data_IF_743678116675
#
_entry.id   IF_743678116675
#
_cell.length_a   1.000
_cell.length_b   1.000
_cell.length_c   1.000
_cell.angle_alpha   90.00
_cell.angle_beta   90.00
_cell.angle_gamma   90.00
#
_symmetry.space_group_name_H-M   'P 1'
#
loop_
_entity.id
_entity.type
_entity.pdbx_description
1 polymer ?
#
# COMPACT_ATOMS: atom_id res chain seq x y z
N UNK A 1 8.92 -3.80 9.70
CA UNK A 1 9.71 -2.14 9.98
C UNK A 1 8.59 -2.10 11.51
N UNK A 2 9.27 -1.28 12.63
CA UNK A 2 8.68 -1.19 13.91
C UNK A 2 7.36 0.41 12.89
N UNK A 3 5.96 -0.23 13.48
CA UNK A 3 4.83 0.53 13.61
C UNK A 3 4.52 0.65 14.98
N UNK A 4 4.39 1.67 15.22
CA UNK A 4 4.04 2.50 16.73
C UNK A 4 2.75 2.33 17.08
N UNK A 5 1.31 2.22 15.92
CA UNK A 5 0.09 2.47 16.35
C UNK A 5 -0.82 0.93 15.53
N UNK A 6 -1.89 0.78 16.33
CA UNK A 6 -2.63 -0.61 15.45
C UNK A 6 -3.25 0.21 13.49
N UNK A 7 -3.58 1.12 13.52
CA UNK A 7 -3.80 1.86 12.54
C UNK A 7 -2.71 1.91 11.24
N UNK A 8 -1.86 2.06 11.89
CA UNK A 8 -0.20 1.86 11.06
C UNK A 8 -0.07 0.29 10.27
N UNK A 9 0.13 -0.47 11.45
CA UNK A 9 0.16 -1.87 11.16
C UNK A 9 -1.14 -2.46 10.18
N UNK A 10 -2.19 -1.77 10.35
CA UNK A 10 -3.96 -2.32 9.61
C UNK A 10 -3.40 -1.89 7.97
N UNK A 11 -2.96 -0.13 8.26
CA UNK A 11 -1.90 0.16 6.69
C UNK A 11 -1.35 -0.60 5.85
N UNK A 12 -0.27 -1.06 6.34
CA UNK A 12 1.22 -2.03 6.25
C UNK A 12 0.36 -3.16 5.22
N UNK A 13 -0.42 -4.04 6.28
CA UNK A 13 -1.45 -5.20 5.56
C UNK A 13 -1.99 -5.15 4.65
N UNK A 14 -2.72 -4.03 4.25
CA UNK A 14 -3.22 -3.25 2.90
C UNK A 14 -2.51 -3.18 2.01
N UNK A 15 -1.74 -2.32 2.05
CA UNK A 15 -0.66 -2.47 1.17
C UNK A 15 -0.09 -3.47 1.01
N UNK A 16 0.82 -4.39 1.93
CA UNK A 16 1.40 -5.79 1.27
C UNK A 16 0.09 -6.53 0.68
N UNK A 17 -1.02 -6.77 0.76
CA UNK A 17 -2.07 -7.74 0.66
C UNK A 17 -2.77 -7.20 -1.08
N UNK A 18 -3.21 -5.85 -1.11
CA UNK A 18 -3.47 -5.31 -2.45
C UNK A 18 -2.65 -4.69 -3.87
N UNK A 19 -2.95 -5.89 -4.51
CA UNK A 19 -2.09 -5.80 -5.45
C UNK A 19 -2.26 -4.84 -6.67
N UNK A 20 -2.93 -3.83 -5.96
CA UNK A 20 -2.75 -2.60 -6.88
C UNK A 20 -1.78 -1.69 -6.30
N UNK A 21 -1.36 -1.82 -5.25
CA UNK A 21 -0.58 -1.31 -4.58
C UNK A 21 0.97 -1.58 -4.46
N UNK A 22 1.81 -0.90 -5.63
CA UNK A 22 2.73 -1.31 -6.21
C UNK A 22 3.85 -1.11 -5.51
N UNK A 23 3.97 -0.38 -4.86
CA UNK A 23 5.56 0.34 -3.49
C UNK A 23 4.91 1.51 -2.47
N UNK A 24 5.52 1.15 -1.46
CA UNK A 24 5.15 2.19 0.12
C UNK A 24 5.99 1.74 0.66
N UNK A 25 5.86 3.60 1.51
CA UNK A 25 7.05 3.51 2.39
C UNK A 25 6.25 4.42 3.72
N UNK A 26 6.99 3.71 5.30
CA UNK A 26 6.73 4.21 6.09
C UNK A 26 7.48 5.32 6.78
N UNK A 27 7.10 6.28 6.97
CA UNK A 27 7.85 7.52 7.18
C UNK A 27 8.60 7.92 6.32
N UNK A 28 8.18 8.31 5.28
CA UNK A 28 9.32 8.05 4.09
C UNK A 28 10.24 9.44 4.06
N UNK A 29 9.87 10.86 4.54
CA UNK A 29 10.87 11.67 4.65
C UNK A 29 9.80 12.61 5.49
N UNK A 30 10.89 13.49 5.79
CA UNK A 30 10.49 15.01 6.49
C UNK A 30 9.83 16.00 5.68
N UNK A 31 8.75 16.46 5.55
CA UNK A 31 8.60 17.95 5.55
C UNK A 31 8.47 19.25 6.21
N UNK A 32 9.47 20.41 5.62
CA UNK A 32 9.40 21.43 6.16
C UNK A 32 8.41 22.52 5.30
N UNK A 33 7.48 22.94 5.84
CA UNK A 33 6.76 23.82 5.17
C UNK A 33 7.14 25.43 6.00
N UNK A 34 7.44 26.41 4.99
CA UNK A 34 7.68 27.78 5.98
C UNK A 34 6.82 28.55 5.03
N UNK A 35 6.41 29.41 6.18
CA UNK A 35 5.67 30.02 6.66
C UNK A 35 5.89 31.89 6.84
N UNK A 36 5.24 32.81 6.07
CA UNK A 36 5.54 33.95 5.64
C UNK A 36 5.74 34.75 7.17
N UNK A 37 4.23 34.53 7.90
CA UNK A 37 4.08 34.59 9.20
C UNK A 37 4.50 33.70 10.64
N UNK A 38 5.86 33.16 10.14
CA UNK A 38 6.47 32.56 11.43
C UNK A 38 7.85 32.20 11.18
N UNK A 39 8.66 32.73 12.24
CA UNK A 39 9.95 32.31 12.61
C UNK A 39 10.42 30.83 12.32
N UNK A 40 9.72 29.93 12.46
CA UNK A 40 10.07 28.56 12.44
C UNK A 40 9.02 28.05 11.31
N UNK A 41 9.64 26.63 10.71
CA UNK A 41 8.70 26.24 9.78
C UNK A 41 8.30 25.08 10.29
N UNK A 42 6.82 24.88 10.14
CA UNK A 42 6.08 23.78 9.63
C UNK A 42 6.60 22.50 9.98
N UNK A 43 6.95 22.00 10.50
CA UNK A 43 7.36 20.40 10.67
C UNK A 43 6.65 19.08 10.40
N UNK A 44 6.59 18.55 9.59
CA UNK A 44 5.28 17.49 9.53
C UNK A 44 6.16 16.42 8.76
N UNK A 45 5.93 15.16 9.75
CA UNK A 45 6.49 13.42 8.75
C UNK A 45 4.95 12.79 8.57
N UNK A 46 4.74 12.41 7.29
CA UNK A 46 3.78 11.28 6.74
C UNK A 46 4.13 10.23 7.44
N UNK A 47 2.98 9.54 7.84
CA UNK A 47 3.11 7.87 8.18
C UNK A 47 3.27 6.89 7.05
N UNK A 48 2.70 7.55 5.89
CA UNK A 48 3.39 6.70 4.80
C UNK A 48 3.10 6.90 3.55
N UNK A 49 3.80 6.95 2.44
CA UNK A 49 3.36 6.89 1.19
C UNK A 49 3.21 5.91 -0.02
N UNK A 50 1.82 5.55 -0.96
CA UNK A 50 2.19 4.12 -1.56
C UNK A 50 2.12 5.04 -2.78
N UNK A 51 2.47 3.47 -4.10
CA UNK A 51 2.15 3.96 -5.32
C UNK A 51 1.10 3.03 -5.74
N UNK A 52 -0.04 3.61 -6.85
CA UNK A 52 -0.87 2.51 -7.64
C UNK A 52 -0.36 1.83 -8.67
N UNK A 53 -0.90 1.04 -9.10
CA UNK A 53 -0.69 0.36 -10.31
C UNK A 53 -0.69 1.45 -11.57
N UNK A 54 -1.76 2.29 -11.47
CA UNK A 54 -2.13 3.46 -12.33
C UNK A 54 -1.05 4.64 -12.46
N UNK A 55 0.14 4.45 -11.30
CA UNK A 55 1.10 5.39 -11.21
C UNK A 55 1.10 6.64 -10.03
N UNK A 56 -0.42 6.46 -9.50
CA UNK A 56 -0.91 7.61 -8.54
C UNK A 56 -0.18 7.43 -7.07
N UNK A 57 0.34 8.14 -6.56
CA UNK A 57 1.81 8.33 -5.57
C UNK A 57 0.03 8.93 -4.78
N UNK A 58 -0.16 8.34 -3.19
CA UNK A 58 -0.85 8.74 -2.35
C UNK A 58 0.33 8.61 -1.43
N UNK A 59 0.18 10.43 -0.40
CA UNK A 59 0.52 10.45 1.22
C UNK A 59 -0.19 10.13 1.89
N UNK A 60 -0.21 9.30 2.83
CA UNK A 60 -0.95 9.18 3.99
C UNK A 60 -0.71 9.48 5.35
N UNK A 61 -1.69 9.88 5.71
CA UNK A 61 -2.34 10.15 7.44
C UNK A 61 -3.00 9.12 8.33
N UNK A 62 -2.80 8.86 9.15
CA UNK A 62 -3.90 7.48 9.34
C UNK A 62 -4.03 8.03 10.96
N UNK A 63 -5.10 7.55 11.36
CA UNK A 63 -5.57 7.79 13.16
C UNK A 63 -6.17 6.63 13.43
N UNK A 64 -6.74 6.27 14.66
CA UNK A 64 -7.66 5.42 15.17
C UNK A 64 -9.37 5.62 14.53
N UNK A 65 -9.63 7.00 15.11
CA UNK A 65 -10.76 7.96 14.47
C UNK A 65 -10.94 8.79 13.77
N UNK A 66 -11.58 9.50 12.79
CA UNK A 66 -11.93 10.49 11.99
C UNK A 66 -12.15 11.76 12.28
N UNK A 67 -12.19 11.78 13.68
CA UNK A 67 -12.33 12.68 14.72
C UNK A 67 -11.29 13.53 15.36
N UNK A 68 -10.26 12.62 15.51
CA UNK A 68 -8.83 12.87 15.63
C UNK A 68 -8.05 13.96 14.84
N UNK A 69 -8.50 14.30 13.81
CA UNK A 69 -7.64 14.83 12.44
C UNK A 69 -7.94 16.08 12.58
N UNK A 70 -9.37 16.39 13.60
CA UNK A 70 -10.11 17.70 13.96
C UNK A 70 -9.81 18.04 15.15
N UNK A 71 -8.69 17.13 15.99
CA UNK A 71 -8.80 17.43 17.50
C UNK A 71 -7.98 19.35 17.90
N UNK A 72 -7.47 19.33 17.04
CA UNK A 72 -6.84 20.74 16.99
C UNK A 72 -6.90 21.58 16.04
N UNK A 73 -7.02 22.74 15.82
CA UNK A 73 -7.12 23.43 15.06
C UNK A 73 -5.32 23.59 14.44
N UNK A 74 -4.66 23.84 14.90
CA UNK A 74 -3.06 23.75 14.87
C UNK A 74 -2.72 23.12 13.83
N UNK A 75 -3.24 21.35 14.70
CA UNK A 75 -3.08 19.89 13.88
C UNK A 75 -3.65 20.02 12.25
N UNK A 76 -5.35 20.59 12.10
CA UNK A 76 -6.09 20.09 11.33
C UNK A 76 -5.11 21.31 10.25
N UNK A 77 -4.80 22.46 10.37
CA UNK A 77 -4.29 23.79 9.49
C UNK A 77 -2.78 22.77 8.96
N UNK A 78 -1.86 22.08 9.73
CA UNK A 78 -0.56 21.36 9.22
C UNK A 78 -1.06 20.38 8.46
N UNK A 79 -2.12 19.82 8.62
CA UNK A 79 -2.11 18.72 7.32
C UNK A 79 -3.18 18.97 6.14
N UNK A 80 -4.03 20.52 6.12
CA UNK A 80 -4.42 21.05 5.22
C UNK A 80 -2.32 21.64 4.26
N UNK A 81 -2.28 22.79 4.83
CA UNK A 81 -0.93 22.89 4.41
C UNK A 81 -0.06 21.79 3.53
N UNK A 82 0.24 20.81 4.23
CA UNK A 82 0.85 19.78 3.68
C UNK A 82 -0.19 19.31 2.46
N UNK A 83 -1.02 18.91 2.41
CA UNK A 83 -2.15 18.43 1.27
C UNK A 83 -1.98 19.40 0.07
N UNK A 84 -1.89 20.46 0.24
CA UNK A 84 -1.75 21.69 -0.95
C UNK A 84 -0.24 21.77 -1.18
N UNK A 85 0.65 21.16 -0.25
CA UNK A 85 2.30 20.99 -1.34
C UNK A 85 2.39 19.98 -1.86
N UNK A 86 1.87 18.80 -1.27
CA UNK A 86 1.92 17.44 -2.28
C UNK A 86 0.94 17.88 -3.54
N UNK A 87 -0.08 18.41 -3.37
CA UNK A 87 -1.11 18.30 -5.10
C UNK A 87 -0.42 19.51 -5.87
N UNK A 88 0.60 20.42 -5.19
CA UNK A 88 1.70 20.77 -6.41
C UNK A 88 2.52 19.84 -6.98
N UNK A 89 2.57 18.52 -6.48
CA UNK A 89 3.88 17.81 -6.96
C UNK A 89 2.69 16.61 -7.85
N UNK A 90 1.48 16.93 -7.72
CA UNK A 90 0.63 15.67 -8.72
C UNK A 90 -0.12 14.76 -7.50
N UNK A 91 0.81 14.89 -6.32
CA UNK A 91 0.22 13.43 -5.44
C UNK A 91 -1.16 14.01 -4.70
N UNK A 92 -1.98 12.77 -4.33
CA UNK A 92 -3.21 12.66 -3.60
C UNK A 92 -2.65 12.59 -2.24
N UNK A 93 -3.36 13.49 -1.55
CA UNK A 93 -3.35 13.38 0.20
C UNK A 93 -4.47 12.47 1.19
N UNK A 94 -4.20 11.46 1.84
CA UNK A 94 -5.50 11.19 2.28
C UNK A 94 -4.94 11.00 3.69
N UNK A 95 -6.16 10.98 4.50
CA UNK A 95 -6.56 10.72 5.74
C UNK A 95 -7.37 9.40 5.58
N UNK A 96 -6.56 8.73 6.79
CA UNK A 96 -7.46 7.19 6.97
C UNK A 96 -7.78 7.22 8.36
N UNK A 97 -8.96 6.84 8.34
CA UNK A 97 -8.99 6.65 9.98
C UNK A 97 -9.39 4.78 10.32
N UNK A 98 -8.99 4.36 11.07
CA UNK A 98 -8.93 3.01 11.10
C UNK A 98 -10.50 2.25 11.18
N UNK A 99 -11.35 2.92 12.02
CA UNK A 99 -13.17 2.58 12.15
C UNK A 99 -13.94 3.27 10.55
N UNK A 100 -13.13 3.94 9.82
CA UNK A 100 -13.86 4.29 8.51
C UNK A 100 -12.97 3.40 7.20
N UNK A 101 -12.04 3.89 7.33
CA UNK A 101 -11.20 3.39 6.06
C UNK A 101 -10.53 2.33 5.94
N UNK A 102 -10.24 1.98 6.87
CA UNK A 102 -9.07 0.79 7.43
C UNK A 102 -9.70 -0.69 7.92
N UNK A 103 -10.75 -0.79 8.27
CA UNK A 103 -11.36 -2.03 9.11
C UNK A 103 -12.74 -2.24 7.95
N UNK A 104 -12.62 -2.03 7.26
CA UNK A 104 -13.72 -2.57 5.79
C UNK A 104 -13.78 -3.99 5.76
N UNK A 105 -14.53 -4.36 5.53
CA UNK A 105 -14.88 -5.68 5.37
C UNK A 105 -15.05 -6.00 3.70
N UNK A 106 -14.85 -6.65 3.04
CA UNK A 106 -13.83 -7.78 3.08
C UNK A 106 -12.46 -7.64 3.14
N UNK A 107 -12.35 -6.47 2.95
CA UNK A 107 -10.56 -6.13 2.73
C UNK A 107 -10.00 -6.20 3.96
N UNK A 108 -9.67 -5.99 5.04
CA UNK A 108 -9.46 -5.99 6.47
C UNK A 108 -9.04 -7.28 6.49
N UNK A 109 -9.92 -8.37 6.73
CA UNK A 109 -9.92 -9.69 7.24
C UNK A 109 -8.62 -10.35 6.11
N UNK A 110 -9.34 -10.20 4.44
CA UNK A 110 -8.55 -10.00 3.23
C UNK A 110 -6.82 -10.18 3.29
N UNK A 111 -7.02 -8.75 3.86
CA UNK A 111 -5.19 -8.41 4.27
C UNK A 111 -4.42 -8.72 5.28
N UNK A 112 -5.38 -8.83 6.15
CA UNK A 112 -4.58 -9.85 7.61
C UNK A 112 -4.28 -10.98 7.00
N UNK A 113 -5.28 -12.09 6.18
CA UNK A 113 -4.65 -13.10 6.00
C UNK A 113 -3.72 -13.48 5.49
N UNK A 114 -3.68 -12.56 3.78
CA UNK A 114 -2.64 -12.42 3.00
C UNK A 114 -1.41 -12.10 3.52
N UNK A 115 -1.35 -10.62 4.39
CA UNK A 115 0.18 -10.65 4.86
C UNK A 115 0.82 -11.25 5.65
N UNK A 116 0.21 -12.14 6.71
CA UNK A 116 0.76 -12.97 7.74
C UNK A 116 1.48 -14.47 6.92
N UNK A 117 1.99 -14.28 5.64
CA UNK A 117 2.23 -14.94 5.15
C UNK A 117 3.84 -14.73 4.04
N UNK A 118 4.05 -12.89 4.28
CA UNK A 118 5.16 -12.22 3.67
C UNK A 118 6.33 -12.86 3.58
N UNK A 119 6.55 -13.60 4.57
CA UNK A 119 8.00 -14.53 4.81
C UNK A 119 8.39 -15.76 4.83
N UNK A 120 7.25 -15.75 4.07
CA UNK A 120 7.36 -17.84 2.77
C UNK A 120 8.12 -17.41 2.00
N UNK A 121 9.45 -18.23 1.86
CA UNK A 121 9.51 -18.48 0.22
C UNK A 121 8.94 -18.95 -0.35
N UNK A 122 9.23 -18.40 -1.24
CA UNK A 122 8.20 -18.95 -3.27
C UNK A 122 10.11 -18.96 -3.88
N UNK A 123 9.83 -20.20 -4.40
CA UNK A 123 11.15 -20.78 -5.66
C UNK A 123 10.87 -20.09 -6.94
N UNK A 124 11.69 -20.69 -7.90
CA UNK A 124 11.46 -20.04 -9.20
C UNK A 124 10.45 -21.17 -9.99
N UNK A 125 10.64 -22.29 -9.58
CA UNK A 125 9.84 -23.72 -9.87
C UNK A 125 8.17 -23.44 -9.21
N UNK A 126 8.04 -22.85 -8.23
CA UNK A 126 6.44 -22.16 -7.31
C UNK A 126 5.83 -21.42 -8.83
N UNK A 127 6.90 -20.36 -9.12
CA UNK A 127 6.65 -19.59 -9.79
C UNK A 127 6.19 -19.65 -10.95
N UNK A 128 6.90 -20.91 -11.43
CA UNK A 128 6.89 -21.29 -13.19
C UNK A 128 5.61 -21.77 -13.06
N UNK A 129 5.21 -23.04 -12.47
CA UNK A 129 4.02 -23.69 -12.14
C UNK A 129 3.07 -22.44 -11.90
N UNK A 130 2.88 -21.82 -11.21
CA UNK A 130 1.33 -20.97 -11.45
C UNK A 130 1.45 -20.32 -12.82
N UNK A 131 2.25 -19.52 -12.87
CA UNK A 131 2.14 -19.15 -14.60
C UNK A 131 1.77 -19.67 -15.60
N UNK A 132 2.54 -20.95 -15.73
CA UNK A 132 2.00 -21.87 -17.08
C UNK A 132 0.84 -22.49 -16.39
N UNK A 133 0.23 -22.62 -15.48
CA UNK A 133 -1.11 -23.35 -15.15
C UNK A 133 -2.18 -22.18 -15.60
N UNK A 134 -1.87 -20.77 -14.77
CA UNK A 134 -2.44 -19.42 -15.37
C UNK A 134 -2.85 -19.19 -16.97
N UNK A 135 -1.52 -19.08 -17.48
CA UNK A 135 -1.39 -19.01 -19.14
C UNK A 135 -2.32 -19.89 -19.76
N UNK A 136 -2.16 -21.27 -19.69
CA UNK A 136 -3.36 -22.50 -20.18
C UNK A 136 -4.65 -22.23 -19.54
N UNK A 137 -5.16 -21.40 -18.61
CA UNK A 137 -6.41 -21.24 -18.36
C UNK A 137 -6.73 -19.70 -18.91
N UNK A 138 -5.91 -18.60 -19.69
CA UNK A 138 -6.48 -17.38 -20.07
C UNK A 138 -5.58 -16.56 -19.65
N UNK A 139 -4.62 -16.91 -18.48
CA UNK A 139 -3.84 -15.47 -17.78
C UNK A 139 -4.81 -15.64 -15.85
N UNK A 140 -5.58 -16.43 -16.08
CA UNK A 140 -6.63 -16.69 -14.74
C UNK A 140 -7.16 -17.51 -14.24
N UNK A 141 -6.94 -18.03 -12.88
CA UNK A 141 -7.04 -19.29 -12.40
C UNK A 141 -8.18 -19.17 -10.71
N UNK A 142 -9.27 -20.05 -10.77
CA UNK A 142 -9.71 -20.02 -9.69
C UNK A 142 -8.63 -20.34 -8.87
N UNK A 143 -9.25 -19.73 -7.73
CA UNK A 143 -8.46 -19.48 -6.51
C UNK A 143 -8.12 -20.83 -5.69
N UNK A 144 -8.93 -21.74 -5.48
CA UNK A 144 -9.07 -22.95 -5.31
C UNK A 144 -7.64 -23.85 -6.10
N UNK A 145 -8.08 -23.69 -7.61
CA UNK A 145 -7.33 -24.25 -8.93
C UNK A 145 -5.77 -23.76 -8.47
N UNK A 146 -5.52 -22.55 -8.41
CA UNK A 146 -4.52 -22.26 -7.65
C UNK A 146 -3.61 -23.05 -6.53
N UNK A 147 -4.58 -23.35 -5.69
CA UNK A 147 -3.77 -23.91 -4.49
C UNK A 147 -3.52 -25.26 -4.86
N UNK A 148 -4.35 -26.34 -5.73
CA UNK A 148 -3.79 -27.18 -6.20
C UNK A 148 -3.17 -27.29 -6.95
N UNK A 149 -2.96 -26.74 -7.90
CA UNK A 149 -1.85 -26.39 -8.82
C UNK A 149 -0.44 -26.33 -8.00
N UNK A 150 -0.40 -25.79 -6.89
CA UNK A 150 0.82 -25.23 -6.13
C UNK A 150 1.31 -26.46 -5.37
N UNK A 151 -0.19 -27.35 -4.72
CA UNK A 151 0.28 -28.43 -4.21
C UNK A 151 0.62 -29.99 -4.95
N UNK A 152 0.17 -29.54 -6.35
CA UNK A 152 0.29 -30.71 -6.84
C UNK A 152 1.98 -31.94 -7.13
N UNK A 153 1.67 -32.59 -7.37
CA UNK A 153 2.88 -33.64 -6.46
C UNK A 153 3.15 -33.75 -5.31
N UNK A 154 2.29 -33.96 -4.67
CA UNK A 154 2.56 -33.71 -3.44
C UNK A 154 3.95 -33.08 -2.65
N UNK A 155 4.20 -31.96 -2.79
CA UNK A 155 5.28 -31.29 -2.49
C UNK A 155 5.07 -30.09 -1.58
N UNK A 156 3.46 -29.86 -1.94
CA UNK A 156 3.09 -29.43 -0.57
C UNK A 156 1.94 -29.71 0.23
N UNK A 157 1.33 -29.57 1.15
CA UNK A 157 0.04 -30.01 1.82
C UNK A 157 -0.78 -28.47 1.78
N UNK A 158 -2.22 -29.14 1.31
CA UNK A 158 -2.98 -27.94 1.34
C UNK A 158 -2.89 -26.41 1.86
N UNK A 159 -2.32 -26.50 3.12
CA UNK A 159 -2.65 -25.11 3.84
C UNK A 159 -1.26 -24.52 3.51
N UNK A 160 -0.12 -25.33 3.06
CA UNK A 160 1.42 -24.84 2.82
C UNK A 160 0.98 -23.86 1.28
N UNK A 161 0.26 -24.57 0.13
CA UNK A 161 0.02 -24.20 -1.31
C UNK A 161 -0.77 -22.62 -0.56
N UNK A 162 -1.92 -22.85 0.30
CA UNK A 162 -2.68 -21.50 0.48
C UNK A 162 -1.41 -20.38 0.80
N UNK A 163 -0.33 -20.53 1.78
CA UNK A 163 0.29 -19.79 2.19
C UNK A 163 1.85 -19.13 0.94
N UNK A 164 2.03 -19.96 0.28
CA UNK A 164 2.47 -19.98 -0.72
C UNK A 164 1.83 -18.72 -1.90
N UNK A 165 0.60 -19.43 -2.17
CA UNK A 165 -0.19 -18.27 -2.77
C UNK A 165 -0.31 -16.88 -2.07
N UNK A 166 -0.35 -16.77 -0.89
CA UNK A 166 -0.33 -15.47 -0.45
C UNK A 166 0.54 -14.54 -0.32
N UNK A 167 1.93 -15.43 -0.19
CA UNK A 167 3.09 -14.89 -0.38
C UNK A 167 3.36 -14.38 -1.84
N UNK A 168 3.11 -15.16 -3.00
CA UNK A 168 2.54 -14.55 -4.50
C UNK A 168 1.78 -13.68 -4.41
N UNK A 169 0.87 -13.23 -4.02
CA UNK A 169 0.17 -11.66 -3.77
C UNK A 169 0.99 -10.94 -3.17
N UNK A 170 1.42 -10.72 -2.14
CA UNK A 170 2.87 -10.27 -1.35
C UNK A 170 3.96 -9.95 -2.46
N UNK A 171 4.00 -11.06 -3.15
CA UNK A 171 5.34 -10.49 -4.26
C UNK A 171 4.90 -9.77 -5.64
N UNK A 172 3.37 -9.76 -5.48
CA UNK A 172 2.99 -9.18 -7.06
C UNK A 172 3.20 -10.07 -8.21
N UNK A 173 3.06 -11.28 -7.85
CA UNK A 173 2.96 -12.69 -8.79
C UNK A 173 1.58 -12.88 -9.32
N UNK A 174 0.69 -12.72 -8.54
CA UNK A 174 -0.72 -13.47 -8.18
C UNK A 174 -1.55 -12.19 -7.88
N UNK A 175 -2.52 -11.53 -8.47
CA UNK A 175 -3.55 -10.75 -8.63
C UNK A 175 -5.07 -11.45 -7.94
N UNK A 176 -5.39 -10.74 -6.91
CA UNK A 176 -6.75 -11.37 -6.06
C UNK A 176 -7.09 -10.05 -5.68
N UNK A 177 -8.32 -9.85 -6.09
CA UNK A 177 -9.52 -8.75 -5.40
C UNK A 177 -9.71 -8.73 -4.23
N UNK A 178 -9.07 -8.11 -3.35
CA UNK A 178 -9.09 -8.16 -1.83
C UNK A 178 -10.25 -7.64 -1.19
N UNK A 179 -10.36 -6.45 -1.83
CA UNK A 179 -11.99 -5.97 -1.78
C UNK A 179 -13.48 -6.91 -1.79
N UNK A 180 -13.15 -7.99 -2.25
CA UNK A 180 -14.42 -8.81 -2.50
C UNK A 180 -14.28 -10.08 -1.38
N UNK A 181 -14.83 -10.63 -1.17
CA UNK A 181 -14.74 -11.96 -0.33
C UNK A 181 -13.82 -13.19 -1.03
N UNK A 182 -13.00 -13.99 -0.62
CA UNK A 182 -12.02 -14.28 -1.38
C UNK A 182 -12.97 -16.17 -0.89
N UNK A 183 -13.41 -16.59 -2.03
CA UNK A 183 -13.92 -17.90 -2.51
C UNK A 183 -12.89 -18.73 -3.11
N UNK A 184 -12.98 -20.02 -2.86
CA UNK A 184 -12.71 -20.91 -3.98
C UNK A 184 -12.60 -20.86 -5.54
N UNK A 185 -14.01 -20.07 -5.91
CA UNK A 185 -13.70 -19.94 -7.30
C UNK A 185 -13.25 -18.40 -7.51
N UNK A 186 -13.09 -17.53 -6.47
CA UNK A 186 -12.48 -15.90 -6.25
C UNK A 186 -11.31 -16.49 -7.35
N UNK A 187 -11.63 -15.56 -8.99
CA UNK A 187 -10.52 -15.21 -9.74
C UNK A 187 -9.03 -14.59 -9.34
N UNK A 188 -7.96 -15.54 -9.39
CA UNK A 188 -6.84 -15.16 -9.46
C UNK A 188 -5.87 -15.12 -10.75
N UNK A 189 -5.71 -13.70 -11.00
CA UNK A 189 -4.50 -13.61 -12.35
C UNK A 189 -3.06 -13.39 -11.91
N UNK A 190 -2.62 -13.69 -13.29
CA UNK A 190 -1.51 -13.25 -13.02
C UNK A 190 -0.56 -11.85 -13.65
N UNK A 191 -0.16 -11.37 -12.66
CA UNK A 191 0.61 -9.85 -12.97
C UNK A 191 1.47 -9.93 -13.71
N UNK A 192 0.79 -9.31 -15.71
CA UNK A 192 1.57 -9.33 -16.62
C UNK A 192 2.72 -8.25 -16.25
N UNK A 193 4.30 -8.96 -16.44
CA UNK A 193 5.11 -8.23 -16.48
C UNK A 193 5.80 -7.44 -14.90
N UNK A 194 6.70 -6.47 -15.08
CA UNK A 194 7.04 -5.69 -13.98
C UNK A 194 5.94 -4.73 -14.39
N UNK A 195 5.20 -4.46 -12.93
CA UNK A 195 4.27 -3.12 -13.54
C UNK A 195 5.23 -1.70 -13.54
N UNK A 196 4.35 -0.85 -13.22
CA UNK A 196 5.22 0.42 -13.79
C UNK A 196 6.22 0.78 -12.70
N UNK A 197 7.87 0.87 -12.81
CA UNK A 197 9.27 0.78 -12.44
C UNK A 197 8.34 1.70 -10.50
N UNK A 198 8.50 1.64 -9.94
CA UNK A 198 8.22 2.40 -8.30
C UNK A 198 9.42 3.45 -8.50
N UNK A 199 8.97 4.48 -8.74
CA UNK A 199 9.49 5.93 -8.16
C UNK A 199 9.75 6.36 -6.99
N UNK A 200 8.91 5.40 -6.30
CA UNK A 200 9.34 5.86 -4.66
C UNK A 200 10.74 5.56 -4.13
N UNK A 201 11.73 4.55 -4.54
CA UNK A 201 12.43 4.07 -4.31
C UNK A 201 13.68 5.23 -4.96
N UNK A 202 13.00 6.35 -5.84
CA UNK A 202 14.16 7.39 -6.30
C UNK A 202 13.82 8.70 -5.73
N UNK A 203 12.83 8.26 -4.75
CA UNK A 203 12.56 9.95 -4.20
C UNK A 203 13.42 10.45 -3.12
N UNK A 204 14.67 9.67 -2.29
CA UNK A 204 15.81 10.24 -1.94
C UNK A 204 16.54 10.99 -2.93
N UNK A 205 16.08 10.90 -4.10
CA UNK A 205 17.00 12.05 -5.15
C UNK A 205 16.32 12.76 -5.56
N UNK A 206 15.02 13.12 -5.51
CA UNK A 206 14.56 14.33 -5.53
C UNK A 206 14.22 15.18 -4.96
N UNK A 207 13.75 14.93 -3.23
CA UNK A 207 13.78 15.97 -2.04
C UNK A 207 15.49 15.88 -1.71
N UNK A 208 16.07 16.65 -2.16
CA UNK A 208 17.43 16.93 -1.35
C UNK A 208 17.10 17.30 0.12
N UNK A 209 18.04 17.52 1.30
CA UNK A 209 17.93 18.08 2.40
C UNK A 209 17.05 19.17 2.65
N UNK A 210 16.26 20.11 1.89
CA UNK A 210 15.25 21.44 1.99
C UNK A 210 14.90 20.75 0.55
N UNK A 211 13.59 20.87 0.43
CA UNK A 211 12.80 21.38 -0.44
C UNK A 211 11.83 22.20 -0.55
N UNK A 212 12.97 22.78 -1.09
CA UNK A 212 12.37 24.67 -1.16
C UNK A 212 11.18 24.91 -2.36
N UNK A 213 10.08 24.19 -1.58
CA UNK A 213 8.98 25.13 -2.57
C UNK A 213 8.77 26.22 -2.09
N UNK A 214 9.01 27.26 -2.79
CA UNK A 214 8.59 28.78 -2.87
C UNK A 214 6.98 28.43 -3.08
N UNK A 215 6.49 28.66 -1.77
CA UNK A 215 5.30 28.70 -1.48
C UNK A 215 4.63 29.31 -1.88
N UNK A 216 4.01 29.79 -3.32
CA UNK A 216 2.86 31.14 -3.46
C UNK A 216 2.16 31.68 -2.55
N UNK A 217 2.24 33.35 -2.08
CA UNK A 217 1.85 33.62 -1.31
C UNK A 217 0.18 33.26 -0.96
N UNK A 218 -0.46 32.41 -0.47
CA UNK A 218 -1.57 32.58 -0.11
C UNK A 218 -2.19 33.63 0.82
N UNK A 219 -2.52 34.32 0.64
CA UNK A 219 -3.14 35.39 1.10
C UNK A 219 -4.45 34.79 1.91
N UNK A 220 -4.46 35.32 3.08
CA UNK A 220 -5.55 34.80 3.82
C UNK A 220 -7.21 35.30 3.21
N UNK A 221 -8.23 34.86 3.09
CA UNK A 221 -9.68 35.21 2.68
C UNK A 221 -9.92 34.90 4.03
#
# INVERSE_FOLDING_TARGET
>A
MPCEAQHERMHVRICEADPRIVDYQHQPHRLEIFMSNRSKPLIYFPDAIRQRDDGTIEVIETKQTQHQFKRSSAYADKLDYAEQVYATLGWAFLRLSQDKDLEIRPLWPNARMISLHNKRRVTSADRLRFMEAAEREGGTLAFGKAIETLAANGLYQPCDAVNLLHRMIVGRVAFIDVTRRIQTDSPVALIAGPGPASVLRSLPKLFGPSVDIDVLEMEAI
#
